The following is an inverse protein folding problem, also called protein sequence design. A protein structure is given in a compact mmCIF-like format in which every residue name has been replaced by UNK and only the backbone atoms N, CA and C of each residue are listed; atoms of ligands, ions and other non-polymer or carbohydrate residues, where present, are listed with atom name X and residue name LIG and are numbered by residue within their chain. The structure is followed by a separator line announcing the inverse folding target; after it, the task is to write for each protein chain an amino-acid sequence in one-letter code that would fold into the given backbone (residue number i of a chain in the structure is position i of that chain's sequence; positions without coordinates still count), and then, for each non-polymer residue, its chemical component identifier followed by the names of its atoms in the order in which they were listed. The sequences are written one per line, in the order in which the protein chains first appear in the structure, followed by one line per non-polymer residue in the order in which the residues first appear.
data_IF_072755138622
#
_entry.id   IF_072755138622
#
_cell.length_a   1.000
_cell.length_b   1.000
_cell.length_c   1.000
_cell.angle_alpha   90.00
_cell.angle_beta   90.00
_cell.angle_gamma   90.00
#
_symmetry.space_group_name_H-M   'P 1'
#
loop_
_entity.id
_entity.type
_entity.pdbx_description
1 polymer ?
#
# COMPACT_ATOMS: atom_id res chain seq x y z
N UNK A 1 17.80 3.56 -9.53
CA UNK A 1 17.75 4.24 -8.20
C UNK A 1 17.45 3.18 -7.19
N UNK A 2 17.77 3.28 -5.71
CA UNK A 2 17.31 2.39 -5.12
C UNK A 2 15.98 2.67 -3.94
N UNK A 3 15.28 2.05 -3.49
CA UNK A 3 13.95 2.32 -2.62
C UNK A 3 14.26 1.20 -1.63
N UNK A 4 13.47 2.03 -0.69
CA UNK A 4 12.76 1.14 0.62
C UNK A 4 11.42 0.83 0.92
N UNK A 5 11.04 0.03 1.11
CA UNK A 5 10.07 -0.62 0.85
C UNK A 5 9.39 -1.34 2.01
N UNK A 6 8.10 -0.56 2.63
CA UNK A 6 7.75 -1.33 3.62
C UNK A 6 6.53 -2.57 3.39
N UNK A 7 6.95 -3.42 3.24
CA UNK A 7 6.60 -4.89 3.35
C UNK A 7 5.40 -5.27 4.20
N UNK A 8 5.71 -5.33 5.69
CA UNK A 8 4.64 -5.82 6.21
C UNK A 8 4.59 -5.07 7.64
N UNK A 9 3.79 -4.45 8.63
CA UNK A 9 3.70 -4.04 9.84
C UNK A 9 2.81 -4.73 10.28
N UNK A 10 2.51 -4.16 11.62
CA UNK A 10 1.30 -5.31 12.85
C UNK A 10 1.33 -4.32 13.76
N UNK A 11 0.00 -4.50 14.59
CA UNK A 11 -0.39 -3.38 15.52
C UNK A 11 -1.11 -4.64 16.79
N UNK A 12 -0.86 -4.13 18.00
CA UNK A 12 -1.64 -5.02 19.27
C UNK A 12 -2.65 -4.40 19.17
N UNK A 13 -3.81 -4.88 19.35
CA UNK A 13 -5.27 -4.85 18.91
C UNK A 13 -5.65 -4.07 19.98
N UNK A 14 -5.47 -3.78 21.05
CA UNK A 14 -6.12 -3.42 22.06
C UNK A 14 -5.50 -2.29 22.35
N UNK A 15 -4.38 -1.40 21.76
CA UNK A 15 -3.11 -0.59 21.91
C UNK A 15 -3.50 0.42 20.35
N UNK A 16 -4.25 -0.25 19.27
CA UNK A 16 -4.49 0.56 18.02
C UNK A 16 -4.37 2.28 18.15
N UNK A 17 -4.71 2.69 18.79
CA UNK A 17 -5.22 4.13 19.22
C UNK A 17 -3.87 4.84 20.09
N UNK A 18 -2.88 4.06 20.49
CA UNK A 18 -1.67 4.53 21.32
C UNK A 18 -0.85 5.28 20.35
N UNK A 19 -1.51 5.60 18.82
CA UNK A 19 0.04 5.93 17.68
C UNK A 19 1.69 5.51 17.75
N UNK A 20 1.31 4.20 17.97
CA UNK A 20 2.51 3.26 17.87
C UNK A 20 3.00 3.34 16.11
N UNK A 21 1.57 2.74 15.39
CA UNK A 21 1.88 2.83 14.00
C UNK A 21 2.69 4.00 13.59
N UNK A 22 2.14 5.21 14.11
CA UNK A 22 2.65 6.43 13.25
C UNK A 22 3.76 6.51 13.79
N UNK A 23 4.38 6.52 14.60
CA UNK A 23 5.60 6.80 15.15
C UNK A 23 6.39 6.01 14.80
N UNK A 24 6.25 4.36 14.88
CA UNK A 24 7.08 3.13 13.93
C UNK A 24 7.48 3.66 12.87
N UNK A 25 6.16 4.23 11.89
CA UNK A 25 6.63 4.61 10.08
C UNK A 25 7.34 5.80 10.14
N UNK A 26 7.02 7.04 11.07
CA UNK A 26 8.02 8.00 10.88
C UNK A 26 9.34 7.65 11.17
N UNK A 27 9.58 7.17 12.21
CA UNK A 27 11.25 6.57 12.47
C UNK A 27 11.54 5.80 11.42
N UNK A 28 10.91 4.86 10.40
CA UNK A 28 11.02 4.03 9.59
C UNK A 28 11.58 5.01 8.27
N UNK A 29 11.08 6.13 8.37
CA UNK A 29 11.25 7.08 6.97
C UNK A 29 12.36 7.36 7.46
N UNK A 30 12.16 8.32 8.57
CA UNK A 30 14.06 8.85 9.04
C UNK A 30 14.90 8.16 8.81
N UNK A 31 14.79 6.55 9.17
CA UNK A 31 16.32 5.67 8.78
C UNK A 31 16.24 5.44 7.04
N UNK A 32 15.33 5.10 6.12
CA UNK A 32 15.35 5.06 5.40
C UNK A 32 15.94 6.54 4.71
N UNK A 33 15.75 7.74 5.17
CA UNK A 33 16.28 9.16 4.54
C UNK A 33 17.89 8.56 4.34
N UNK A 34 18.62 8.05 5.41
CA UNK A 34 19.75 7.71 5.48
C UNK A 34 20.64 6.75 4.12
N UNK A 35 19.79 5.87 3.80
CA UNK A 35 20.50 4.88 2.62
C UNK A 35 19.40 5.48 0.88
N UNK A 36 18.84 5.66 0.94
CA UNK A 36 18.00 6.20 -0.14
C UNK A 36 16.82 7.05 0.17
N UNK A 37 16.23 8.16 -1.01
CA UNK A 37 15.61 9.41 -1.13
C UNK A 37 14.54 8.34 -1.37
N UNK A 38 14.06 7.13 -1.61
CA UNK A 38 12.54 7.03 -2.18
C UNK A 38 12.01 6.12 -0.64
N UNK A 39 10.85 6.43 -0.30
CA UNK A 39 10.30 5.57 0.62
C UNK A 39 9.31 4.95 -0.26
N UNK A 40 8.76 3.77 -0.51
CA UNK A 40 7.53 3.17 -1.47
C UNK A 40 6.71 2.38 -0.23
N UNK A 41 5.42 3.21 0.77
CA UNK A 41 4.62 2.39 1.15
C UNK A 41 3.56 1.30 0.53
N UNK A 42 3.69 0.39 -0.75
CA UNK A 42 3.23 -0.50 -1.48
C UNK A 42 2.28 0.01 -1.77
N UNK A 43 1.35 0.85 -1.19
CA UNK A 43 0.06 1.90 -1.36
C UNK A 43 -0.74 0.44 -1.51
N UNK A 44 -2.28 0.32 -1.05
CA UNK A 44 -3.18 -0.18 -0.88
C UNK A 44 -4.59 0.05 -1.42
N UNK A 45 -5.45 -1.07 -1.77
CA UNK A 45 -6.64 -0.55 -2.22
C UNK A 45 -7.76 -0.70 -0.98
N UNK A 46 -7.13 -0.82 -0.04
CA UNK A 46 -8.07 -0.27 1.50
C UNK A 46 -7.75 1.22 1.34
N UNK A 47 -9.61 2.03 1.32
CA UNK A 47 -9.07 3.73 1.27
C UNK A 47 -8.52 3.86 3.08
N UNK A 48 -9.08 3.64 4.08
CA UNK A 48 -8.33 3.80 5.34
C UNK A 48 -6.89 3.81 5.68
N UNK A 49 -6.21 2.65 5.12
CA UNK A 49 -4.87 2.28 4.46
C UNK A 49 -4.27 3.33 3.65
N UNK A 50 -4.93 3.18 2.59
CA UNK A 50 -4.37 4.57 1.87
C UNK A 50 -3.99 6.02 2.67
N UNK A 51 -5.44 6.44 3.22
CA UNK A 51 -5.30 7.58 3.53
C UNK A 51 -4.10 7.91 4.84
N UNK A 52 -4.20 7.04 5.69
CA UNK A 52 -2.79 6.57 6.06
C UNK A 52 -1.36 7.22 5.70
N UNK A 53 -1.25 6.36 4.32
CA UNK A 53 0.12 6.75 4.14
C UNK A 53 0.16 8.10 3.52
N UNK A 54 -0.93 8.64 3.01
CA UNK A 54 -1.07 9.70 2.43
C UNK A 54 -0.84 10.96 3.17
N UNK A 55 -1.02 10.94 4.26
CA UNK A 55 -0.41 11.51 5.78
C UNK A 55 0.89 11.99 5.92
N UNK A 56 1.89 10.58 5.76
CA UNK A 56 3.27 11.07 5.32
C UNK A 56 3.60 11.69 4.39
N UNK A 57 2.90 12.59 3.52
CA UNK A 57 3.28 13.06 2.03
C UNK A 57 3.52 12.14 0.76
N UNK A 58 2.75 10.36 1.05
CA UNK A 58 2.93 9.30 -0.23
C UNK A 58 2.24 10.53 -1.25
N UNK A 59 2.60 9.77 -2.42
CA UNK A 59 2.45 10.37 -3.63
C UNK A 59 1.64 8.95 -4.34
N UNK A 60 0.38 9.22 -4.89
CA UNK A 60 -0.11 8.05 -5.42
C UNK A 60 0.88 7.53 -6.65
N UNK A 61 0.76 6.06 -6.50
CA UNK A 61 0.93 5.61 -7.89
C UNK A 61 0.47 4.54 -8.74
N UNK A 62 -0.08 4.96 -10.18
CA UNK A 62 -1.38 4.19 -10.35
C UNK A 62 -0.32 2.24 -10.30
N UNK A 63 -1.65 1.11 -10.40
CA UNK A 63 -0.87 -0.05 -10.48
C UNK A 63 -1.84 -0.83 -11.39
N UNK A 64 -1.08 -1.00 -12.11
CA UNK A 64 -1.88 -1.69 -13.88
C UNK A 64 -2.09 -3.57 -13.34
N UNK A 65 -3.09 -4.31 -14.15
CA UNK A 65 -3.47 -5.00 -13.69
C UNK A 65 -3.53 -5.62 -15.18
N UNK A 66 -2.58 -6.61 -15.66
CA UNK A 66 -2.43 -7.04 -17.28
C UNK A 66 -3.03 -8.38 -17.39
N UNK A 67 -3.67 -8.73 -18.43
CA UNK A 67 -3.61 -9.83 -18.80
C UNK A 67 -4.19 -9.91 -20.09
N UNK A 68 -3.93 -11.21 -20.36
CA UNK A 68 -4.17 -12.07 -21.96
C UNK A 68 -5.51 -11.68 -22.20
N UNK A 69 -6.21 -10.85 -23.25
CA UNK A 69 -7.51 -11.31 -23.62
C UNK A 69 -7.76 -12.54 -24.49
N UNK A 70 -8.59 -13.08 -23.81
CA UNK A 70 -9.36 -14.03 -25.07
C UNK A 70 -11.04 -13.98 -24.69
N UNK A 71 -11.67 -14.72 -25.07
CA UNK A 71 -13.19 -14.86 -25.22
C UNK A 71 -13.37 -15.49 -23.96
N UNK A 72 -12.75 -16.57 -23.27
CA UNK A 72 -13.38 -17.01 -21.80
C UNK A 72 -12.56 -16.20 -20.74
N UNK A 73 -11.63 -15.39 -20.71
CA UNK A 73 -11.10 -14.42 -19.87
C UNK A 73 -12.26 -13.13 -19.74
N UNK A 74 -13.02 -13.03 -20.90
CA UNK A 74 -14.21 -12.15 -20.93
C UNK A 74 -15.27 -12.74 -20.07
N UNK A 75 -15.87 -13.76 -20.47
CA UNK A 75 -16.68 -14.61 -19.79
C UNK A 75 -16.09 -14.92 -18.59
N UNK A 76 -15.17 -14.83 -18.16
CA UNK A 76 -14.85 -14.91 -16.64
C UNK A 76 -15.24 -13.69 -15.89
N UNK A 77 -14.41 -12.73 -16.17
CA UNK A 77 -14.61 -11.24 -15.53
C UNK A 77 -15.65 -10.94 -15.83
N UNK A 78 -16.87 -11.31 -16.84
CA UNK A 78 -18.19 -10.60 -16.35
C UNK A 78 -18.77 -10.99 -15.51
N UNK A 79 -18.76 -12.71 -15.84
CA UNK A 79 -19.39 -13.47 -14.40
C UNK A 79 -18.49 -13.00 -12.87
N UNK A 80 -17.81 -13.04 -12.93
CA UNK A 80 -17.27 -12.09 -11.35
C UNK A 80 -17.16 -11.26 -11.07
N UNK A 81 -17.34 -10.07 -12.13
CA UNK A 81 -17.28 -8.73 -11.67
C UNK A 81 -19.07 -8.40 -11.52
N UNK A 82 -19.69 -8.72 -11.65
CA UNK A 82 -21.08 -8.35 -11.45
C UNK A 82 -21.55 -9.03 -10.21
N UNK A 83 -21.07 -10.39 -9.72
CA UNK A 83 -21.23 -11.02 -8.22
C UNK A 83 -19.96 -10.13 -7.26
N UNK A 84 -20.08 -8.75 -7.19
CA UNK A 84 -18.83 -8.13 -6.04
C UNK A 84 -19.76 -7.31 -5.70
#
# INVERSE_FOLDING_TARGET
ENMAYYLQGGNHPDLRNSGAASLVMWEAIQFASTVTQQFNFAGSMIPSIERFFRGFGATQVPYFSIYKNNLFFKLWQTFFRENK
#
